data_IF_058956606262
#
_entry.id   IF_058956606262
#
_cell.length_a   1.000
_cell.length_b   1.000
_cell.length_c   1.000
_cell.angle_alpha   90.00
_cell.angle_beta   90.00
_cell.angle_gamma   90.00
#
_symmetry.space_group_name_H-M   'P 1'
#
loop_
_entity.id
_entity.type
_entity.pdbx_description
1 polymer ?
#
# COMPACT_ATOMS: atom_id res chain seq x y z
N UNK A 1 7.38 7.72 -0.88
CA UNK A 1 5.86 8.59 -1.29
C UNK A 1 5.37 7.15 -2.45
N UNK A 2 6.10 6.70 -3.35
CA UNK A 2 5.59 5.45 -3.91
C UNK A 2 5.00 3.90 -4.27
N UNK A 3 5.22 3.65 -2.72
CA UNK A 3 4.58 2.84 -2.25
C UNK A 3 3.96 2.12 -1.38
N UNK A 4 2.42 3.56 -1.20
CA UNK A 4 1.29 3.18 -0.60
C UNK A 4 0.29 3.99 -2.13
N UNK A 5 -0.73 3.35 -2.22
CA UNK A 5 -1.99 3.41 -2.71
C UNK A 5 -2.89 3.22 -1.91
N UNK A 6 -3.94 4.79 -1.87
CA UNK A 6 -5.48 4.73 -0.83
C UNK A 6 -6.49 5.05 -1.89
N UNK A 7 -7.38 4.18 -2.13
CA UNK A 7 -8.72 4.32 -2.38
C UNK A 7 -10.02 4.44 -1.93
N UNK A 8 -11.02 4.56 -2.70
CA UNK A 8 -12.53 4.88 -1.93
C UNK A 8 -13.30 4.01 -2.51
N UNK A 9 -14.11 3.37 -1.97
CA UNK A 9 -15.42 2.84 -2.81
C UNK A 9 -16.40 3.28 -2.29
N UNK A 10 -17.46 3.77 -2.92
CA UNK A 10 -18.85 4.45 -2.36
C UNK A 10 -20.08 4.08 -3.20
N UNK A 11 -21.18 3.95 -2.56
CA UNK A 11 -22.48 3.51 -3.11
C UNK A 11 -22.39 3.46 -4.59
N UNK A 12 -21.89 4.18 -5.29
CA UNK A 12 -21.87 5.38 -6.67
C UNK A 12 -20.99 4.44 -7.13
N UNK A 13 -19.50 4.48 -6.87
CA UNK A 13 -18.33 3.99 -7.79
C UNK A 13 -17.94 2.86 -6.80
N UNK A 14 -18.62 1.73 -6.75
CA UNK A 14 -18.54 0.00 -6.04
C UNK A 14 -17.08 -0.58 -6.36
N UNK A 15 -16.62 0.09 -7.37
CA UNK A 15 -15.28 -0.65 -7.82
C UNK A 15 -13.93 0.61 -8.08
N UNK A 16 -12.53 0.09 -7.53
CA UNK A 16 -11.58 1.06 -7.92
C UNK A 16 -10.64 -0.18 -8.99
N UNK A 17 -9.73 0.82 -9.39
CA UNK A 17 -8.56 0.09 -10.10
C UNK A 17 -7.38 0.76 -9.06
N UNK A 18 -6.20 -0.47 -9.09
CA UNK A 18 -4.76 0.51 -8.53
C UNK A 18 -4.13 -0.37 -9.79
N UNK A 19 -3.16 0.51 -10.31
CA UNK A 19 -2.33 -0.10 -11.29
C UNK A 19 -0.87 0.01 -10.36
N UNK A 20 0.46 -1.20 -10.53
CA UNK A 20 1.19 -1.29 -9.57
C UNK A 20 2.09 -1.43 -11.29
N UNK A 21 3.63 -0.89 -11.23
CA UNK A 21 4.68 -0.95 -12.29
C UNK A 21 4.99 -2.21 -11.39
N UNK A 22 5.96 -3.48 -11.95
CA UNK A 22 6.72 -3.92 -11.60
C UNK A 22 7.92 -3.89 -12.61
N UNK A 23 8.81 -3.47 -11.82
CA UNK A 23 10.27 -3.49 -12.46
C UNK A 23 10.95 -4.58 -13.22
N UNK A 24 12.00 -4.83 -14.17
CA UNK A 24 13.19 -5.43 -14.52
C UNK A 24 13.69 -6.08 -14.26
N UNK A 25 13.90 -6.82 -13.33
CA UNK A 25 14.66 -8.03 -12.21
C UNK A 25 14.18 -7.71 -10.89
N UNK A 26 13.09 -7.59 -10.46
CA UNK A 26 12.22 -7.47 -9.92
C UNK A 26 11.83 -9.48 -9.21
N UNK A 27 13.18 -9.40 -8.23
CA UNK A 27 13.41 -11.23 -7.43
C UNK A 27 11.88 -11.57 -6.94
N UNK A 28 10.98 -10.64 -6.39
CA UNK A 28 9.89 -10.65 -5.73
C UNK A 28 9.23 -9.98 -4.54
N UNK A 29 8.66 -9.65 -3.90
CA UNK A 29 7.79 -8.17 -3.00
C UNK A 29 6.81 -9.36 -2.67
N UNK A 30 6.28 -8.24 -1.46
CA UNK A 30 5.23 -8.41 -0.76
C UNK A 30 4.29 -7.15 -0.89
N UNK A 31 2.91 -7.20 -0.64
CA UNK A 31 1.98 -5.90 -0.73
C UNK A 31 0.88 -6.44 -0.17
N UNK A 32 0.51 -5.47 0.99
CA UNK A 32 -0.59 -5.55 1.91
C UNK A 32 -1.68 -4.96 1.41
N UNK A 33 -3.10 -5.15 1.07
CA UNK A 33 -4.13 -4.48 1.13
C UNK A 33 -5.24 -4.46 2.82
N UNK A 34 -5.12 -3.03 3.27
CA UNK A 34 -5.99 -3.12 4.22
C UNK A 34 -7.09 -2.35 3.66
N UNK A 35 -8.22 -2.92 4.07
CA UNK A 35 -9.82 -2.53 3.80
C UNK A 35 -10.61 -2.29 5.09
N UNK A 36 -10.66 -1.03 5.35
CA UNK A 36 -12.06 -0.53 6.05
C UNK A 36 -13.03 -1.35 6.55
N UNK A 37 -13.90 -1.60 7.61
CA UNK A 37 -15.33 -2.00 7.62
C UNK A 37 -16.11 -1.53 7.80
N UNK A 38 -17.22 -1.33 7.58
CA UNK A 38 -17.93 -3.13 7.66
C UNK A 38 -17.98 -3.87 6.14
N UNK A 39 -17.13 -3.30 4.97
CA UNK A 39 -17.54 -3.73 3.64
C UNK A 39 -16.44 -5.30 3.38
N UNK A 40 -17.14 -5.99 2.41
CA UNK A 40 -16.61 -7.21 1.71
C UNK A 40 -15.95 -6.93 0.58
N UNK A 41 -14.79 -6.66 0.55
CA UNK A 41 -13.51 -6.70 -0.90
C UNK A 41 -13.47 -7.87 -0.69
N UNK A 42 -13.82 -7.92 -2.69
CA UNK A 42 -13.55 -8.74 -3.49
C UNK A 42 -12.61 -8.33 -4.39
N UNK A 43 -11.59 -9.00 -4.69
CA UNK A 43 -10.55 -8.49 -5.45
C UNK A 43 -9.92 -9.08 -6.61
N UNK A 44 -9.55 -8.96 -7.49
CA UNK A 44 -9.10 -9.67 -8.93
C UNK A 44 -7.69 -9.12 -9.27
N UNK A 45 -6.85 -9.86 -9.86
CA UNK A 45 -5.30 -9.61 -9.93
C UNK A 45 -5.28 -9.79 -11.59
N UNK A 46 -4.99 -9.00 -12.18
CA UNK A 46 -4.47 -8.58 -13.80
C UNK A 46 -3.08 -8.79 -14.21
N UNK A 47 -2.57 -9.67 -14.21
CA UNK A 47 -0.85 -9.74 -15.01
C UNK A 47 -0.90 -8.75 -16.21
N UNK A 48 0.54 -8.51 -16.47
CA UNK A 48 0.59 -7.66 -17.80
C UNK A 48 0.10 -8.47 -18.90
N UNK A 49 -0.03 -9.37 -19.45
CA UNK A 49 -0.77 -10.05 -20.49
C UNK A 49 -1.64 -9.77 -20.56
N UNK A 50 -2.35 -9.45 -19.46
CA UNK A 50 -4.20 -9.20 -19.74
C UNK A 50 -4.64 -10.30 -18.64
N UNK A 51 -4.40 -11.71 -18.31
CA UNK A 51 -4.73 -12.23 -17.81
C UNK A 51 -5.56 -11.85 -15.99
N UNK A 52 -6.70 -12.59 -15.91
CA UNK A 52 -7.65 -11.71 -14.80
C UNK A 52 -7.78 -13.02 -14.09
N UNK A 53 -7.34 -13.31 -12.75
CA UNK A 53 -7.76 -14.32 -11.42
C UNK A 53 -8.51 -13.71 -9.95
N UNK A 54 -9.02 -14.33 -9.78
CA UNK A 54 -10.24 -13.97 -9.09
C UNK A 54 -9.54 -14.35 -8.11
N UNK A 55 -9.93 -13.20 -6.53
CA UNK A 55 -8.77 -13.38 -5.19
C UNK A 55 -10.43 -14.16 -4.24
N UNK A 56 -10.74 -15.56 -3.63
CA UNK A 56 -11.75 -15.82 -2.94
C UNK A 56 -11.71 -15.11 -1.66
N UNK A 57 -12.86 -14.17 -1.26
CA UNK A 57 -12.89 -13.92 0.01
C UNK A 57 -13.90 -15.26 0.19
N UNK A 58 -13.21 -15.25 1.83
CA UNK A 58 -13.44 -16.21 2.73
C UNK A 58 -13.78 -16.38 3.89
N UNK A 59 -14.63 -16.59 4.53
CA UNK A 59 -15.12 -16.65 6.10
C UNK A 59 -13.53 -17.02 6.89
N UNK A 60 -12.61 -16.43 7.24
CA UNK A 60 -11.37 -16.77 8.20
C UNK A 60 -10.25 -16.69 7.38
N UNK A 61 -9.00 -16.80 7.55
CA UNK A 61 -7.92 -16.84 6.74
C UNK A 61 -7.72 -18.20 5.90
N UNK A 62 -7.51 -17.35 4.88
CA UNK A 62 -7.46 -18.38 3.52
C UNK A 62 -6.45 -18.82 2.58
N UNK A 63 -5.28 -19.28 2.89
CA UNK A 63 -3.80 -18.90 1.74
C UNK A 63 -4.40 -19.91 -0.07
N UNK A 64 -4.26 -18.91 -0.80
CA UNK A 64 -4.65 -19.41 -2.31
C UNK A 64 -3.04 -19.34 -2.83
N UNK A 65 -3.41 -19.70 -3.95
CA UNK A 65 -1.83 -19.64 -4.96
C UNK A 65 -2.51 -19.41 -6.20
N UNK A 66 -2.23 -17.81 -6.45
CA UNK A 66 -2.34 -18.25 -8.13
C UNK A 66 -1.54 -18.32 -9.19
N UNK A 67 -1.58 -19.13 -10.35
CA UNK A 67 -1.07 -19.54 -10.94
C UNK A 67 -1.29 -18.76 -12.40
N UNK A 68 -0.76 -18.04 -13.38
CA UNK A 68 -1.15 -17.22 -14.36
C UNK A 68 -0.83 -18.47 -15.54
N UNK A 69 -1.14 -18.67 -16.99
CA UNK A 69 -1.16 -19.31 -17.78
C UNK A 69 0.13 -18.62 -18.69
N UNK A 70 -0.04 -17.21 -18.81
CA UNK A 70 0.60 -16.33 -19.90
C UNK A 70 1.82 -16.34 -19.10
N UNK A 71 2.25 -16.67 -18.10
CA UNK A 71 3.25 -15.76 -17.01
C UNK A 71 3.87 -16.67 -16.35
N UNK A 72 5.20 -16.80 -15.40
CA UNK A 72 5.47 -18.45 -14.91
C UNK A 72 5.54 -17.46 -13.40
N UNK A 73 4.96 -15.84 -13.38
CA UNK A 73 4.80 -15.28 -11.72
C UNK A 73 3.79 -16.43 -11.01
N UNK A 74 4.18 -16.45 -9.78
CA UNK A 74 3.12 -17.49 -9.02
C UNK A 74 2.74 -15.92 -7.92
N UNK A 75 1.65 -15.39 -7.07
CA UNK A 75 1.06 -15.14 -6.33
C UNK A 75 0.48 -15.79 -5.42
N UNK A 76 1.03 -15.95 -3.99
CA UNK A 76 0.26 -16.25 -3.07
C UNK A 76 -0.31 -15.16 -1.91
N UNK A 77 -1.56 -15.66 -2.19
CA UNK A 77 -3.01 -14.62 -0.90
C UNK A 77 -3.05 -15.31 -0.11
N UNK A 78 -2.97 -14.51 1.01
CA UNK A 78 -3.45 -15.06 2.44
C UNK A 78 -4.28 -13.78 2.62
N UNK A 79 -5.90 -14.02 2.14
CA UNK A 79 -7.24 -13.16 2.96
C UNK A 79 -7.48 -12.97 4.63
N UNK A 80 -7.66 -12.57 5.03
CA UNK A 80 -8.36 -12.34 6.27
C UNK A 80 -9.07 -11.58 6.53
N UNK A 81 -10.52 -11.95 6.34
CA UNK A 81 -11.77 -10.92 6.57
C UNK A 81 -12.04 -10.06 7.57
N UNK A 82 -11.37 -10.32 8.67
CA UNK A 82 -11.32 -9.51 9.72
C UNK A 82 -10.09 -9.94 10.48
N UNK A 83 -8.98 -8.96 10.57
CA UNK A 83 -7.89 -9.00 11.32
C UNK A 83 -7.94 -8.64 12.61
N UNK A 84 -7.83 -9.44 13.59
CA UNK A 84 -7.96 -9.47 15.05
C UNK A 84 -8.31 -8.03 15.75
N UNK A 85 -6.84 -7.38 15.34
CA UNK A 85 -6.12 -5.96 16.07
C UNK A 85 -7.32 -4.96 16.02
N UNK A 86 -7.39 -4.67 14.29
CA UNK A 86 -7.85 -3.95 13.83
C UNK A 86 -9.15 -3.70 12.97
N UNK A 87 -10.07 -5.02 13.16
CA UNK A 87 -10.93 -5.48 12.80
C UNK A 87 -10.96 -5.01 11.07
N UNK A 88 -9.99 -4.70 10.19
CA UNK A 88 -10.00 -4.73 8.95
C UNK A 88 -9.86 -5.54 8.21
N UNK A 89 -10.06 -5.35 6.56
CA UNK A 89 -9.80 -6.85 6.02
C UNK A 89 -8.22 -6.59 5.59
N UNK A 90 -7.70 -7.66 6.12
CA UNK A 90 -6.26 -7.55 5.43
C UNK A 90 -6.22 -9.02 4.51
N UNK A 91 -5.44 -8.19 3.21
CA UNK A 91 -4.84 -9.25 2.10
C UNK A 91 -3.47 -9.36 1.86
N UNK A 92 -2.94 -10.20 2.27
CA UNK A 92 -1.88 -10.23 1.92
C UNK A 92 -1.10 -10.88 0.85
N UNK A 93 -0.18 -10.22 -0.10
CA UNK A 93 -0.15 -10.88 -1.35
C UNK A 93 1.58 -11.47 -1.29
N UNK A 94 2.17 -12.25 -1.83
CA UNK A 94 3.58 -12.62 -2.66
C UNK A 94 3.94 -12.58 -3.39
N UNK A 95 4.53 -12.21 -4.16
CA UNK A 95 4.27 -12.04 -5.57
C UNK A 95 6.04 -12.69 -5.77
N UNK A 96 6.22 -14.39 -6.47
CA UNK A 96 6.97 -14.73 -6.80
C UNK A 96 7.46 -14.78 -8.50
N UNK A 97 9.34 -14.29 -8.45
CA UNK A 97 9.03 -13.96 -10.02
C UNK A 97 8.12 -13.71 -10.34
N UNK A 98 7.71 -11.71 -9.83
CA UNK A 98 7.09 -11.35 -10.92
C UNK A 98 7.54 -11.07 -12.40
N UNK A 99 6.85 -10.70 -13.54
CA UNK A 99 7.12 -10.59 -14.84
C UNK A 99 6.76 -8.91 -14.73
N UNK A 100 7.98 -8.47 -15.28
CA UNK A 100 8.13 -6.76 -15.37
C UNK A 100 6.87 -6.43 -16.30
N UNK A 101 6.19 -5.18 -15.78
CA UNK A 101 5.22 -4.59 -16.38
C UNK A 101 4.22 -4.02 -15.65
N UNK A 102 2.73 -3.67 -16.12
CA UNK A 102 2.18 -3.19 -15.38
C UNK A 102 0.91 -4.33 -14.87
N UNK A 103 0.74 -4.53 -13.53
CA UNK A 103 0.38 -4.95 -12.80
C UNK A 103 -1.60 -4.34 -11.99
N UNK A 104 -2.88 -5.21 -12.81
CA UNK A 104 -3.51 -4.44 -12.16
C UNK A 104 -4.57 -5.18 -11.21
N UNK A 105 -4.93 -3.98 -9.52
CA UNK A 105 -5.73 -4.54 -8.67
C UNK A 105 -7.05 -4.40 -9.09
N UNK A 106 -8.33 -5.01 -9.19
CA UNK A 106 -9.47 -4.52 -9.20
C UNK A 106 -9.83 -4.87 -7.72
N UNK A 107 -10.60 -3.71 -7.37
CA UNK A 107 -11.34 -3.48 -5.96
C UNK A 107 -12.28 -3.46 -6.13
N UNK A 108 -13.39 -4.30 -5.46
CA UNK A 108 -14.68 -4.06 -5.74
C UNK A 108 -15.47 -4.56 -4.15
N UNK A 109 -16.68 -3.25 -3.64
CA UNK A 109 -17.06 -3.69 -2.64
C UNK A 109 -18.45 -4.41 -3.08
N UNK A 110 -18.75 -5.79 -1.70
CA UNK A 110 -19.95 -6.74 -2.06
C UNK A 110 -21.28 -5.27 -1.45
N UNK A 111 -20.97 -4.85 -0.70
CA UNK A 111 -22.29 -4.81 -0.27
C UNK A 111 -22.39 -3.00 -0.84
N UNK A 112 -21.67 -2.18 -1.05
CA UNK A 112 -21.61 -0.64 -1.25
C UNK A 112 -21.67 -0.23 -0.74
N UNK A 113 -20.74 -0.15 0.83
CA UNK A 113 -20.64 1.00 1.22
C UNK A 113 -19.92 1.92 1.38
N UNK A 114 -19.62 2.81 1.76
CA UNK A 114 -18.85 4.26 1.58
C UNK A 114 -17.62 4.27 2.74
N UNK A 115 -16.53 3.61 1.87
CA UNK A 115 -15.01 3.04 2.83
C UNK A 115 -14.19 3.10 2.30
N UNK A 116 -12.91 3.42 2.69
CA UNK A 116 -12.03 3.53 2.35
C UNK A 116 -10.47 2.09 2.28
N UNK A 117 -9.96 2.05 1.87
CA UNK A 117 -9.06 1.31 1.66
C UNK A 117 -7.59 1.90 1.38
N UNK A 118 -6.34 0.88 1.72
CA UNK A 118 -5.12 1.23 1.49
C UNK A 118 -4.27 -0.10 1.06
N UNK A 119 -3.15 0.40 -0.17
CA UNK A 119 -2.06 -1.15 -0.07
C UNK A 119 -0.66 -0.49 0.04
N UNK A 120 -0.29 -1.22 0.87
CA UNK A 120 1.35 -0.73 0.85
C UNK A 120 2.09 -1.81 -0.21
N UNK A 121 3.46 -1.25 -0.39
CA UNK A 121 4.79 -2.02 -0.53
C UNK A 121 5.94 -2.51 0.07
N UNK A 122 6.43 -2.54 0.34
CA UNK A 122 7.49 -3.21 1.22
C UNK A 122 8.63 -1.71 1.14
N UNK A 123 9.13 -0.92 2.51
CA UNK A 123 9.57 0.28 1.95
C UNK A 123 11.35 0.55 1.08
N UNK A 124 11.51 1.02 0.68
CA UNK A 124 12.86 1.28 -0.03
C UNK A 124 13.75 0.64 0.62
N UNK A 125 14.33 -0.12 -0.78
CA UNK A 125 15.76 -0.83 0.25
C UNK A 125 15.51 -2.00 0.25
N UNK A 126 13.93 -2.82 0.29
CA UNK A 126 13.40 -4.01 0.28
C UNK A 126 13.01 -4.38 -0.98
N UNK A 127 12.35 -3.51 -1.82
CA UNK A 127 11.73 -3.66 -3.41
C UNK A 127 12.82 -2.77 -4.01
N UNK A 128 12.25 -2.58 -5.50
CA UNK A 128 13.31 -1.96 -6.73
C UNK A 128 12.63 -0.92 -6.83
N UNK A 129 13.74 -0.03 -7.11
CA UNK A 129 12.81 1.26 -7.18
C UNK A 129 12.05 1.93 -8.48
N UNK A 130 12.39 0.91 -9.18
CA UNK A 130 11.36 0.55 -10.27
C UNK A 130 9.58 -0.04 -9.95
N UNK A 131 9.53 -0.74 -8.99
CA UNK A 131 8.28 -1.20 -8.26
C UNK A 131 7.83 -0.62 -7.81
N UNK A 132 6.50 0.36 -8.07
CA UNK A 132 5.60 1.13 -7.22
C UNK A 132 4.45 1.47 -7.77
N UNK A 133 3.58 2.13 -7.26
CA UNK A 133 1.80 2.45 -7.52
C UNK A 133 2.42 3.65 -8.76
N UNK A 134 1.66 3.74 -9.39
CA UNK A 134 1.51 4.62 -10.62
C UNK A 134 0.45 5.75 -9.95
N UNK A 135 -0.17 5.71 -9.21
CA UNK A 135 -1.38 6.58 -8.52
C UNK A 135 -0.82 6.56 -6.90
N UNK A 136 0.12 6.56 -6.68
CA UNK A 136 0.73 6.73 -5.18
C UNK A 136 -0.33 7.84 -4.56
N UNK A 137 -0.64 7.62 -3.27
CA UNK A 137 -0.88 8.54 -2.17
C UNK A 137 0.25 8.87 -1.15
N UNK A 138 0.46 10.07 -1.17
CA UNK A 138 1.70 10.55 -0.34
C UNK A 138 1.20 10.56 1.36
N UNK A 139 0.18 10.47 1.46
CA UNK A 139 -0.60 10.52 3.04
C UNK A 139 -0.47 8.68 3.47
N UNK A 140 -0.58 8.75 4.94
CA UNK A 140 -0.19 7.64 5.87
C UNK A 140 0.86 6.78 5.11
N UNK A 141 2.23 6.95 5.20
CA UNK A 141 3.35 6.69 5.14
C UNK A 141 4.58 6.82 6.13
N UNK A 142 4.11 7.26 7.32
CA UNK A 142 4.92 6.59 8.59
C UNK A 142 4.84 5.54 8.77
N UNK A 143 6.21 5.02 9.08
CA UNK A 143 6.36 3.95 9.53
C UNK A 143 6.43 3.53 11.19
N UNK A 144 6.46 1.97 11.43
CA UNK A 144 6.55 2.23 13.18
C UNK A 144 8.21 2.29 13.04
N UNK A 145 8.62 2.89 14.38
CA UNK A 145 8.10 2.96 15.08
C UNK A 145 7.40 4.65 15.17
N UNK A 146 7.40 5.40 14.33
CA UNK A 146 7.24 6.77 14.21
C UNK A 146 5.23 7.03 14.15
N UNK A 147 4.10 5.85 14.11
CA UNK A 147 3.35 5.86 14.15
C UNK A 147 2.60 5.25 15.44
N UNK A 148 3.42 5.12 16.45
CA UNK A 148 3.03 5.22 18.08
C UNK A 148 2.79 6.36 18.81
N UNK A 149 1.62 6.64 19.48
CA UNK A 149 1.13 7.16 20.37
C UNK A 149 1.98 7.61 21.46
N UNK A 150 3.49 6.97 21.56
CA UNK A 150 3.86 7.26 22.98
C UNK A 150 4.90 8.44 22.38
N UNK A 151 5.65 7.93 20.95
CA UNK A 151 6.05 8.74 20.25
C UNK A 151 6.09 10.66 19.66
N UNK A 152 7.07 11.24 19.73
CA UNK A 152 6.98 12.33 19.18
C UNK A 152 7.81 12.38 17.90
N UNK A 153 6.94 12.10 16.85
CA UNK A 153 7.27 11.98 15.53
C UNK A 153 7.73 13.16 14.51
N UNK A 154 9.38 13.38 13.91
CA UNK A 154 9.18 14.69 13.47
C UNK A 154 9.55 14.43 11.99
N UNK A 155 9.44 14.95 11.06
CA UNK A 155 8.86 15.38 9.35
C UNK A 155 9.81 16.37 9.07
N UNK A 156 10.49 16.07 8.43
CA UNK A 156 11.81 17.31 7.45
C UNK A 156 11.32 17.78 6.93
N UNK A 157 11.85 19.48 6.63
CA UNK A 157 11.26 20.59 5.87
C UNK A 157 12.77 21.01 5.12
N UNK A 158 12.34 21.90 4.31
CA UNK A 158 13.72 22.36 4.19
C UNK A 158 13.48 24.02 4.16
N UNK A 159 14.99 24.11 4.91
CA UNK A 159 15.05 25.32 5.91
C UNK A 159 15.19 26.78 5.09
N UNK A 160 15.52 26.60 3.74
CA UNK A 160 15.71 27.84 3.08
C UNK A 160 14.05 28.34 2.16
N UNK A 161 12.96 27.91 2.26
CA UNK A 161 12.10 28.19 1.36
C UNK A 161 11.03 27.71 2.33
N UNK A 162 11.02 26.64 4.04
CA UNK A 162 10.26 26.42 3.84
C UNK A 162 8.88 25.53 3.83
N UNK A 163 9.37 24.90 2.61
CA UNK A 163 8.82 23.43 1.73
C UNK A 163 8.81 22.30 2.27
N UNK A 164 7.44 21.67 2.15
CA UNK A 164 7.44 20.08 2.87
C UNK A 164 8.74 19.48 1.64
N UNK A 165 9.91 18.57 2.59
CA UNK A 165 10.76 17.75 1.52
C UNK A 165 9.83 16.89 1.43
N UNK A 166 10.10 16.25 -0.20
CA UNK A 166 9.22 15.37 -0.81
C UNK A 166 9.23 13.94 -0.71
N UNK A 167 9.92 13.55 0.23
CA UNK A 167 9.95 12.54 0.23
C UNK A 167 9.82 12.45 2.09
N UNK A 168 9.53 13.21 2.88
CA UNK A 168 8.89 13.60 4.35
C UNK A 168 7.37 12.47 4.39
N UNK A 169 7.45 11.56 5.14
CA UNK A 169 6.50 10.96 5.78
C UNK A 169 5.51 11.54 6.13
N UNK A 170 4.13 11.44 5.92
CA UNK A 170 2.79 11.94 6.49
C UNK A 170 1.47 11.43 6.62
N UNK A 171 0.76 11.65 7.54
CA UNK A 171 -0.45 11.13 7.59
C UNK A 171 -1.25 11.50 9.22
N UNK A 172 -2.34 10.50 8.81
CA UNK A 172 -3.16 10.13 9.98
C UNK A 172 -2.92 8.91 10.77
N UNK A 173 -3.35 8.74 11.97
CA UNK A 173 -3.61 7.53 12.90
C UNK A 173 -4.91 7.43 12.79
N UNK A 174 -4.71 5.89 13.31
CA UNK A 174 -6.42 5.29 12.80
C UNK A 174 -7.59 6.46 13.52
N UNK A 175 -6.93 6.89 15.01
CA UNK A 175 -7.53 7.51 16.08
C UNK A 175 -7.72 9.20 15.06
N UNK A 176 -7.54 9.24 14.13
CA UNK A 176 -7.22 10.59 13.41
C UNK A 176 -6.32 11.58 13.83
N UNK A 177 -5.33 11.15 14.62
CA UNK A 177 -4.31 12.17 14.68
C UNK A 177 -3.42 12.48 14.02
N UNK A 178 -2.89 13.59 13.72
CA UNK A 178 -1.84 14.03 12.74
C UNK A 178 -0.28 13.50 12.90
N UNK A 179 0.33 12.86 12.23
CA UNK A 179 1.26 12.02 12.15
C UNK A 179 2.34 12.27 11.24
N UNK A 180 3.62 13.36 11.15
CA UNK A 180 4.32 13.17 12.44
C UNK A 180 3.91 14.61 12.85
N UNK A 181 3.96 14.59 13.98
CA UNK A 181 3.39 15.98 15.06
C UNK A 181 4.27 17.35 14.97
N UNK A 182 5.72 16.88 14.37
CA UNK A 182 6.51 18.48 14.20
C UNK A 182 7.21 18.14 12.95
N UNK A 183 7.68 19.15 12.52
CA UNK A 183 8.49 19.70 11.46
C UNK A 183 9.74 20.63 11.91
N UNK A 184 10.89 19.40 11.67
CA UNK A 184 12.05 20.53 11.85
C UNK A 184 13.30 20.14 10.64
N UNK A 185 14.27 21.57 10.18
CA UNK A 185 15.03 21.64 9.16
C UNK A 185 15.69 19.88 9.15
N UNK A 186 15.51 19.47 7.97
CA UNK A 186 16.08 18.18 7.89
C UNK A 186 16.71 18.00 6.26
N UNK A 187 16.89 18.95 5.19
CA UNK A 187 17.00 19.24 4.27
C UNK A 187 18.37 20.31 3.82
N UNK A 188 19.48 20.18 3.47
CA UNK A 188 20.60 20.60 2.90
C UNK A 188 21.55 21.82 4.25
N UNK A 189 20.86 21.04 5.59
CA UNK A 189 21.45 21.42 6.55
C UNK A 189 22.76 21.50 6.96
N UNK A 190 23.99 22.98 6.87
CA UNK A 190 25.08 23.16 7.26
C UNK A 190 25.37 22.84 8.31
N UNK A 191 26.18 21.92 8.65
CA UNK A 191 26.92 21.67 9.73
C UNK A 191 28.61 22.65 10.06
N UNK A 192 29.02 22.82 11.18
CA UNK A 192 30.43 22.92 11.14
C UNK A 192 31.24 22.07 11.28
N UNK A 193 32.34 21.66 10.11
CA UNK A 193 33.30 21.01 10.22
C UNK A 193 34.01 21.10 11.64
N UNK A 194 34.57 20.09 12.77
CA UNK A 194 35.20 20.45 13.61
C UNK A 194 36.71 19.91 13.08
#
# INVERSE_FOLDING_TARGET
ARHHYAGRLTERENQALAELRVGNKEPGFTMEFWGEPPEIYNLSLQSPTGEILDISASLGAVTQELSFVFVETRVKVNYVSIERQTGYTLVYFQFIQPVPGIWRIFVRGRDGQNVGFHMWLPVQGLISEETYFLEPSPYNTVTAPGDSLESITVTAYQYRDNSLYVQASRGFMPDGNVVPQVAAPGVQIRVPLL
#
